data_IF_727812978010
#
_entry.id   IF_727812978010
#
_cell.length_a   1.000
_cell.length_b   1.000
_cell.length_c   1.000
_cell.angle_alpha   90.00
_cell.angle_beta   90.00
_cell.angle_gamma   90.00
#
_symmetry.space_group_name_H-M   'P 1'
#
loop_
_entity.id
_entity.type
_entity.pdbx_description
1 polymer ?
#
# COMPACT_ATOMS: atom_id res chain seq x y z
N UNK A 1 -3.09 -19.93 0.77
CA UNK A 1 -3.31 -18.53 1.53
C UNK A 1 -3.30 -17.71 0.78
N UNK A 2 -2.38 -17.14 -0.24
CA UNK A 2 -2.03 -15.97 -1.09
C UNK A 2 -3.48 -15.68 -1.93
N UNK A 3 -4.30 -14.76 -2.13
CA UNK A 3 -5.27 -14.72 -2.84
C UNK A 3 -4.47 -14.01 -4.44
N UNK A 4 -5.76 -12.31 -5.21
CA UNK A 4 -4.96 -12.23 -5.86
C UNK A 4 -4.49 -10.84 -5.32
N UNK A 5 -3.89 -10.55 -6.48
CA UNK A 5 -3.00 -9.16 -6.51
C UNK A 5 -4.25 -7.76 -6.23
N UNK A 6 -4.04 -7.38 -5.35
CA UNK A 6 -5.17 -5.91 -5.08
C UNK A 6 -4.53 -5.18 -5.52
N UNK A 7 -3.32 -4.09 -5.50
CA UNK A 7 -2.50 -3.19 -5.63
C UNK A 7 -0.99 -3.09 -5.39
N UNK A 8 -0.93 -2.40 -6.44
CA UNK A 8 0.84 -1.87 -6.20
C UNK A 8 1.14 -0.52 -6.04
N UNK A 9 1.37 0.09 -4.78
CA UNK A 9 1.96 1.27 -4.34
C UNK A 9 3.01 1.83 -4.49
N UNK A 10 2.52 3.56 -5.24
CA UNK A 10 3.85 4.06 -5.26
C UNK A 10 3.68 5.05 -4.32
N UNK A 11 4.66 5.56 -4.00
CA UNK A 11 4.51 6.72 -2.89
C UNK A 11 5.13 8.07 -4.27
N UNK A 12 4.75 8.84 -3.89
CA UNK A 12 4.44 10.27 -4.94
C UNK A 12 4.51 11.51 -3.93
N UNK A 13 5.52 12.46 -4.27
CA UNK A 13 5.95 13.46 -3.93
C UNK A 13 4.87 14.87 -4.04
N UNK A 14 4.05 14.23 -5.26
CA UNK A 14 2.99 15.47 -5.64
C UNK A 14 1.50 14.39 -6.30
N UNK A 15 1.05 14.63 -5.67
CA UNK A 15 -0.49 13.10 -6.08
C UNK A 15 -1.36 14.13 -6.67
N UNK A 16 -1.31 14.90 -6.86
CA UNK A 16 -1.78 16.05 -8.25
C UNK A 16 -1.24 16.01 -9.45
N UNK A 17 0.24 16.21 -9.80
CA UNK A 17 1.30 15.28 -11.01
C UNK A 17 1.18 14.19 -11.27
N UNK A 18 0.94 12.89 -10.10
CA UNK A 18 0.75 11.44 -10.32
C UNK A 18 -0.45 11.41 -11.16
N UNK A 19 -1.26 11.80 -10.26
CA UNK A 19 -2.63 11.90 -11.32
C UNK A 19 -2.95 12.07 -12.11
N UNK A 20 -2.29 13.10 -12.61
CA UNK A 20 -2.20 13.68 -14.07
C UNK A 20 -1.99 12.98 -14.99
N UNK A 21 -0.58 12.80 -14.63
CA UNK A 21 0.53 11.46 -15.32
C UNK A 21 -0.68 10.30 -15.88
N UNK A 22 -0.95 9.53 -14.79
CA UNK A 22 -2.08 8.77 -15.00
C UNK A 22 -3.49 8.78 -15.66
N UNK A 23 -3.85 9.93 -15.49
CA UNK A 23 -4.84 10.45 -16.35
C UNK A 23 -4.19 10.90 -17.60
N UNK A 24 -3.39 11.42 -17.83
CA UNK A 24 -3.53 12.66 -19.17
C UNK A 24 -2.50 11.61 -20.11
N UNK A 25 -1.54 11.43 -19.70
CA UNK A 25 -0.44 10.77 -20.02
C UNK A 25 -0.60 9.10 -20.54
N UNK A 26 -1.49 8.19 -19.66
CA UNK A 26 -1.72 6.76 -19.73
C UNK A 26 -3.20 6.99 -19.79
N UNK A 27 -3.77 7.37 -20.29
CA UNK A 27 -5.71 7.36 -20.31
C UNK A 27 -6.44 6.21 -19.10
N UNK A 28 -5.56 6.58 -17.81
CA UNK A 28 -6.26 5.95 -17.07
C UNK A 28 -7.64 6.56 -16.17
N UNK A 29 -8.17 5.59 -15.68
CA UNK A 29 -9.22 6.20 -14.83
C UNK A 29 -8.86 5.93 -13.24
N UNK A 30 -9.04 7.50 -12.61
CA UNK A 30 -8.97 7.46 -11.33
C UNK A 30 -10.16 7.41 -10.07
N UNK A 31 -9.81 7.31 -9.16
CA UNK A 31 -10.78 7.64 -8.06
C UNK A 31 -9.99 8.88 -7.80
N UNK A 32 -11.24 10.01 -6.67
CA UNK A 32 -10.98 11.04 -6.22
C UNK A 32 -9.82 10.63 -5.11
N UNK A 33 -9.05 12.10 -4.71
CA UNK A 33 -8.24 11.92 -4.04
C UNK A 33 -9.00 12.04 -2.01
N UNK A 34 -8.47 10.97 -1.59
CA UNK A 34 -8.83 10.72 0.24
C UNK A 34 -7.76 10.68 1.12
N UNK A 35 -8.14 12.09 1.59
CA UNK A 35 -7.18 12.16 2.90
C UNK A 35 -7.01 10.94 4.04
N UNK A 36 -6.58 10.15 4.59
CA UNK A 36 -6.45 9.23 5.20
C UNK A 36 -5.75 9.88 6.84
N UNK A 37 -6.11 10.95 7.54
CA UNK A 37 -5.07 11.34 8.62
C UNK A 37 -4.49 10.07 9.30
N UNK A 38 -5.00 8.95 9.87
CA UNK A 38 -5.08 8.13 10.36
C UNK A 38 -3.42 7.37 10.17
N UNK A 39 -3.51 7.21 8.53
CA UNK A 39 -2.37 6.67 8.20
C UNK A 39 -1.33 7.43 7.76
N UNK A 40 -1.56 9.04 7.47
CA UNK A 40 -0.72 10.00 7.13
C UNK A 40 -0.27 9.93 5.92
N UNK A 41 -1.42 9.89 5.12
CA UNK A 41 -1.07 10.00 3.84
C UNK A 41 -2.72 10.04 2.79
N UNK A 42 -2.31 11.17 1.97
CA UNK A 42 -3.45 11.21 0.73
C UNK A 42 -3.37 10.34 -0.57
N UNK A 43 -4.96 9.45 -0.79
CA UNK A 43 -4.45 8.56 -1.56
C UNK A 43 -5.28 8.90 -2.90
N UNK A 44 -4.79 8.13 -3.86
CA UNK A 44 -5.68 7.60 -5.21
C UNK A 44 -5.55 6.70 -5.32
N UNK A 45 -6.64 6.06 -6.44
CA UNK A 45 -6.34 4.97 -7.10
C UNK A 45 -6.84 4.52 -8.33
N UNK A 46 -6.19 4.02 -9.32
CA UNK A 46 -6.05 3.93 -10.53
C UNK A 46 -6.72 2.65 -11.04
N UNK A 47 -7.42 2.83 -11.57
CA UNK A 47 -8.13 1.03 -11.71
C UNK A 47 -7.70 0.86 -13.47
N UNK A 48 -7.11 -0.20 -13.24
CA UNK A 48 -6.24 -1.00 -13.98
C UNK A 48 -7.42 -2.28 -14.51
N UNK A 49 -8.23 -2.48 -14.32
CA UNK A 49 -9.23 -3.93 -14.39
C UNK A 49 -8.85 -4.98 -13.59
N UNK A 50 -7.65 -5.55 -13.91
CA UNK A 50 -7.09 -6.85 -13.11
C UNK A 50 -6.63 -6.44 -12.07
N UNK A 51 -6.16 -5.25 -11.44
CA UNK A 51 -5.88 -4.56 -10.03
C UNK A 51 -5.78 -3.14 -10.22
N UNK A 52 -5.34 -2.38 -8.85
CA UNK A 52 -5.34 -0.94 -8.40
C UNK A 52 -3.63 -0.70 -8.93
N UNK A 53 -3.53 0.52 -8.77
CA UNK A 53 -2.15 1.34 -8.80
C UNK A 53 -2.82 2.23 -7.56
N UNK A 54 -2.43 2.20 -6.09
CA UNK A 54 -2.44 3.24 -5.28
C UNK A 54 -1.37 4.07 -5.64
N UNK A 55 -1.80 5.57 -5.28
CA UNK A 55 -0.87 6.41 -5.43
C UNK A 55 -0.96 6.85 -4.01
N UNK A 56 0.04 6.91 -3.47
CA UNK A 56 0.12 7.99 -1.74
C UNK A 56 1.04 9.44 -1.69
N UNK A 57 0.49 9.70 -1.18
CA UNK A 57 1.33 11.19 -1.02
C UNK A 57 1.27 12.06 0.42
N UNK A 58 2.46 12.16 1.16
CA UNK A 58 2.85 12.39 2.48
C UNK A 58 1.48 13.14 3.24
N UNK A 59 0.82 12.92 3.78
CA UNK A 59 -0.03 13.49 5.05
C UNK A 59 0.28 14.33 6.45
N UNK A 60 0.61 15.25 6.58
CA UNK A 60 1.50 15.76 8.00
C UNK A 60 2.73 15.33 8.21
N UNK A 61 3.45 16.07 9.20
CA UNK A 61 5.16 15.71 9.32
C UNK A 61 5.29 14.38 9.53
N UNK A 62 5.00 13.60 10.07
CA UNK A 62 4.99 12.12 10.72
C UNK A 62 4.50 11.22 10.03
N UNK A 63 4.31 11.65 8.21
CA UNK A 63 4.28 10.52 7.83
C UNK A 63 4.46 9.13 7.33
N UNK A 64 4.17 7.74 7.53
CA UNK A 64 5.43 6.87 7.38
C UNK A 64 6.10 6.64 5.95
N UNK A 65 5.68 8.07 4.71
CA UNK A 65 6.48 7.17 3.61
C UNK A 65 7.04 8.53 3.34
N UNK A 66 7.48 9.47 4.50
CA UNK A 66 8.40 10.48 4.36
C UNK A 66 10.01 10.55 4.49
N UNK A 67 10.19 9.37 5.35
CA UNK A 67 11.66 8.56 4.68
C UNK A 67 12.25 7.99 3.84
N UNK A 68 10.49 7.09 2.93
CA UNK A 68 10.95 6.72 1.84
C UNK A 68 11.34 7.55 0.68
N UNK A 69 10.45 8.84 0.56
CA UNK A 69 10.94 9.91 -0.75
C UNK A 69 11.97 10.69 -0.16
N UNK A 70 12.17 10.81 1.04
CA UNK A 70 13.68 11.23 1.37
C UNK A 70 14.71 10.61 0.40
N UNK A 71 14.40 9.28 0.13
CA UNK A 71 15.75 8.49 -0.35
C UNK A 71 15.23 8.02 -2.07
N UNK A 72 14.11 8.65 -2.41
CA UNK A 72 13.48 8.61 -3.60
C UNK A 72 12.58 9.53 -4.05
N UNK A 73 13.34 10.80 -4.00
CA UNK A 73 12.70 11.91 -4.45
C UNK A 73 11.52 12.49 -5.21
N UNK A 74 12.00 11.70 -6.43
CA UNK A 74 11.05 11.46 -7.31
C UNK A 74 9.79 10.49 -7.37
N UNK A 75 9.74 9.73 -6.11
CA UNK A 75 8.90 8.77 -5.75
C UNK A 75 9.56 7.28 -6.62
N UNK A 76 8.95 6.38 -6.10
CA UNK A 76 8.68 4.90 -6.77
C UNK A 76 8.15 3.67 -5.73
N UNK A 77 7.96 2.29 -6.59
CA UNK A 77 7.19 1.59 -5.75
C UNK A 77 6.94 0.80 -3.96
N UNK A 78 6.24 1.42 -3.28
CA UNK A 78 6.42 1.50 -1.85
C UNK A 78 6.20 -0.13 -1.01
N UNK A 79 5.20 -0.60 -2.14
CA UNK A 79 4.85 -1.87 -1.36
C UNK A 79 3.72 -2.57 -2.83
N UNK A 80 3.75 -3.75 -2.50
CA UNK A 80 2.38 -4.60 -3.37
C UNK A 80 1.66 -5.00 -1.97
N UNK A 81 0.27 -5.24 -2.37
CA UNK A 81 -0.85 -6.08 -1.75
C UNK A 81 -1.50 -6.81 -2.23
N UNK A 82 -1.60 -8.14 -1.40
CA UNK A 82 -2.20 -9.40 -1.99
C UNK A 82 -3.32 -9.26 -1.17
N UNK A 83 -4.68 -10.23 -1.35
CA UNK A 83 -5.53 -10.71 -0.98
C UNK A 83 -5.59 -11.96 -0.56
N UNK A 84 -6.24 -11.85 1.12
CA UNK A 84 -6.21 -13.36 1.61
C UNK A 84 -7.90 -13.20 2.63
N UNK A 85 -8.30 -14.73 2.78
CA UNK A 85 -9.89 -15.10 2.68
C UNK A 85 -9.83 -14.69 4.52
N UNK A 86 -8.82 -14.80 5.36
CA UNK A 86 -8.72 -14.58 6.83
C UNK A 86 -7.26 -14.13 7.14
N UNK A 87 -7.50 -12.94 7.88
CA UNK A 87 -5.65 -12.13 7.81
C UNK A 87 -5.53 -12.64 9.15
N UNK A 88 -6.32 -13.09 9.86
CA UNK A 88 -5.60 -13.70 11.45
C UNK A 88 -5.04 -15.00 11.15
N UNK A 89 -5.57 -15.89 10.89
CA UNK A 89 -5.10 -17.59 9.53
C UNK A 89 -4.10 -16.72 9.25
N UNK A 90 -4.00 -15.69 7.85
CA UNK A 90 -2.77 -15.96 7.64
C UNK A 90 -1.62 -15.02 8.58
N UNK A 91 -1.95 -14.01 8.95
CA UNK A 91 -0.58 -13.71 10.19
C UNK A 91 -0.29 -14.95 11.24
N UNK A 92 -1.55 -15.87 11.26
CA UNK A 92 -0.47 -16.92 12.05
C UNK A 92 0.56 -17.88 11.30
N UNK A 93 0.26 -18.27 10.04
CA UNK A 93 0.83 -19.13 9.64
C UNK A 93 2.20 -18.66 9.17
N UNK A 94 2.05 -17.14 8.68
CA UNK A 94 3.34 -16.46 8.79
C UNK A 94 4.26 -16.32 9.49
N UNK A 95 4.04 -16.27 10.74
CA UNK A 95 5.14 -16.32 12.06
C UNK A 95 5.21 -17.54 12.51
N UNK A 96 4.40 -18.99 12.33
CA UNK A 96 4.96 -19.90 12.42
C UNK A 96 5.97 -20.26 10.86
N UNK A 97 5.96 -19.55 10.16
CA UNK A 97 6.74 -19.70 8.74
C UNK A 97 7.75 -18.93 9.41
N UNK A 98 8.33 -18.18 10.44
CA UNK A 98 9.07 -17.38 10.63
C UNK A 98 9.71 -15.80 9.75
N UNK A 99 8.28 -15.55 8.89
CA UNK A 99 8.30 -14.39 8.51
C UNK A 99 7.89 -13.18 9.80
N UNK A 100 8.45 -12.35 9.30
CA UNK A 100 8.08 -10.93 10.77
C UNK A 100 6.57 -10.08 10.03
N UNK A 101 5.78 -10.17 10.69
CA UNK A 101 4.81 -9.20 10.96
C UNK A 101 5.19 -7.98 11.49
N UNK A 102 5.33 -7.07 10.25
CA UNK A 102 5.20 -4.97 11.58
C UNK A 102 4.52 -5.25 12.77
N UNK A 103 4.53 -4.00 13.19
CA UNK A 103 4.09 -3.63 14.23
C UNK A 103 3.90 -4.30 15.28
N UNK A 104 2.78 -4.46 16.17
CA UNK A 104 2.55 -5.24 16.97
C UNK A 104 1.35 -6.63 16.92
N UNK A 105 1.90 -6.80 15.58
CA UNK A 105 1.13 -7.99 14.69
C UNK A 105 -0.63 -8.33 14.68
N UNK A 106 -1.24 -7.31 15.06
CA UNK A 106 -2.86 -6.87 14.95
C UNK A 106 -3.18 -6.14 13.84
N UNK A 107 -3.95 -6.47 12.83
CA UNK A 107 -4.60 -5.81 11.73
C UNK A 107 -4.68 -4.90 12.05
N UNK A 108 -4.95 -3.38 11.19
CA UNK A 108 -5.38 -2.30 11.20
C UNK A 108 -6.24 -1.90 10.12
N UNK A 109 -6.95 -1.20 10.22
CA UNK A 109 -8.12 -1.02 8.84
C UNK A 109 -7.58 0.03 7.53
N UNK A 110 -7.76 -0.32 6.62
CA UNK A 110 -6.25 -0.28 5.71
C UNK A 110 -7.91 1.30 4.82
N UNK A 111 -6.88 1.76 3.87
CA UNK A 111 -7.94 2.52 2.60
C UNK A 111 -9.27 2.06 2.29
N UNK A 112 -9.04 0.47 1.86
CA UNK A 112 -10.23 0.16 1.65
C UNK A 112 -11.87 -0.13 2.86
N UNK A 113 -11.55 0.12 3.96
CA UNK A 113 -11.95 -0.50 5.03
C UNK A 113 -12.02 -1.77 5.37
N UNK A 114 -10.97 -2.00 4.97
CA UNK A 114 -10.76 -3.66 5.37
C UNK A 114 -9.24 -4.11 6.74
N UNK A 115 -9.70 -5.42 7.04
CA UNK A 115 -8.20 -5.18 7.98
C UNK A 115 -7.02 -5.63 6.86
N UNK A 116 -5.78 -5.02 7.42
CA UNK A 116 -4.60 -4.97 6.95
C UNK A 116 -3.18 -5.43 7.41
N UNK A 117 -2.44 -6.19 6.83
CA UNK A 117 -1.40 -5.91 7.49
C UNK A 117 0.01 -6.37 6.91
N UNK A 118 1.22 -5.59 7.42
CA UNK A 118 2.44 -5.43 6.70
C UNK A 118 3.28 -6.53 6.83
N UNK A 119 4.68 -6.91 6.20
CA UNK A 119 5.27 -7.93 6.33
C UNK A 119 6.94 -7.28 6.26
N UNK A 120 7.72 -7.50 6.76
CA UNK A 120 8.99 -6.96 6.70
C UNK A 120 9.94 -7.19 5.47
N UNK A 121 10.13 -6.32 4.63
CA UNK A 121 10.48 -6.56 3.77
C UNK A 121 12.15 -7.55 3.41
N UNK A 122 12.47 -7.83 4.62
CA UNK A 122 13.93 -8.58 4.11
C UNK A 122 13.61 -10.37 3.92
N UNK A 123 12.13 -10.28 4.36
CA UNK A 123 11.97 -11.64 4.63
C UNK A 123 11.23 -11.94 2.77
N UNK A 124 10.80 -10.92 2.24
CA UNK A 124 10.21 -10.44 1.18
C UNK A 124 11.09 -10.11 -0.49
N UNK A 125 12.35 -10.17 -0.44
CA UNK A 125 13.69 -9.66 -1.31
C UNK A 125 13.20 -8.24 -1.23
N UNK A 126 13.19 -7.76 -0.23
CA UNK A 126 13.55 -6.63 -0.17
C UNK A 126 12.10 -5.50 -0.57
N UNK A 127 11.13 -6.18 -0.74
CA UNK A 127 9.53 -5.95 -1.08
C UNK A 127 8.90 -5.69 0.46
N UNK A 128 8.35 -4.56 -0.05
CA UNK A 128 7.11 -4.41 1.54
C UNK A 128 5.88 -5.17 0.44
N UNK A 129 5.62 -6.00 1.69
CA UNK A 129 4.04 -6.88 1.12
C UNK A 129 3.05 -6.45 2.37
N UNK A 130 1.71 -6.25 1.82
CA UNK A 130 0.81 -5.69 2.39
C UNK A 130 -0.26 -6.91 2.19
N UNK A 131 -1.09 -7.26 3.16
CA UNK A 131 -2.05 -7.85 3.40
C UNK A 131 -3.43 -7.73 3.29
N UNK A 132 -4.55 -7.93 2.49
CA UNK A 132 -5.43 -7.36 2.70
C UNK A 132 -6.70 -9.02 2.83
N UNK A 133 -7.51 -8.35 4.07
CA UNK A 133 -8.34 -9.26 3.94
C UNK A 133 -9.87 -9.08 2.85
N UNK A 134 -10.31 -10.34 2.19
CA UNK A 134 -11.83 -9.48 1.48
C UNK A 134 -12.62 -9.43 1.84
#
# INVERSE_FOLDING_TARGET
>A
MLGRLNHVALAVPDLTAAMAAYRDTLGARLSEPQALPEHGVTVAFVDVGNAKIELLEPLGDASPITAFLEKNPSGGMHHVCYEVDDILAARDHLKQSGARVLGDGNPKIGAHGKPVLFLHPKDFFGTLVELEQV
#
